data_IF_144560699939
#
_entry.id   IF_144560699939
#
_cell.length_a   1.000
_cell.length_b   1.000
_cell.length_c   1.000
_cell.angle_alpha   90.00
_cell.angle_beta   90.00
_cell.angle_gamma   90.00
#
_symmetry.space_group_name_H-M   'P 1'
#
loop_
_entity.id
_entity.type
_entity.pdbx_description
1 polymer ?
#
# COMPACT_ATOMS: atom_id res chain seq x y z
N UNK A 1 -11.00 4.23 -3.10
CA UNK A 1 -10.70 4.64 -1.65
C UNK A 1 -11.33 5.52 -0.82
N UNK A 2 -12.50 6.02 -1.46
CA UNK A 2 -13.55 6.77 -0.39
C UNK A 2 -14.37 5.77 -0.15
N UNK A 3 -15.60 4.74 -0.67
CA UNK A 3 -15.97 4.13 -0.32
C UNK A 3 -15.37 3.01 1.23
N UNK A 4 -14.08 2.93 0.79
CA UNK A 4 -13.35 2.03 1.44
C UNK A 4 -12.87 2.47 3.01
N UNK A 5 -12.35 3.65 3.11
CA UNK A 5 -12.37 4.49 3.94
C UNK A 5 -13.64 5.27 4.85
N UNK A 6 -14.24 5.74 3.77
CA UNK A 6 -15.42 6.60 4.30
C UNK A 6 -16.85 5.81 4.64
N UNK A 7 -16.67 4.81 4.15
CA UNK A 7 -18.04 3.46 4.25
C UNK A 7 -17.29 2.80 5.60
N UNK A 8 -16.28 3.08 5.89
CA UNK A 8 -15.74 2.18 7.29
C UNK A 8 -16.36 3.20 8.47
N UNK A 9 -16.98 4.40 8.46
CA UNK A 9 -17.84 5.12 9.50
C UNK A 9 -19.18 4.38 9.45
N UNK A 10 -19.46 3.66 8.71
CA UNK A 10 -21.08 2.28 8.57
C UNK A 10 -21.98 3.69 9.05
N UNK A 11 -22.16 4.42 8.97
CA UNK A 11 -23.35 5.31 9.06
C UNK A 11 -22.80 6.68 8.72
N UNK A 12 -24.37 7.31 8.31
CA UNK A 12 -24.75 8.74 7.88
C UNK A 12 -25.78 9.52 7.58
N UNK A 13 -27.15 8.90 8.84
CA UNK A 13 -27.90 9.80 9.12
C UNK A 13 -27.87 10.52 9.85
N UNK A 14 -27.15 11.00 10.67
CA UNK A 14 -27.13 12.35 10.94
C UNK A 14 -25.95 13.40 10.94
N UNK A 15 -25.81 14.59 11.52
CA UNK A 15 -24.82 15.71 11.36
C UNK A 15 -23.61 15.12 11.68
N UNK A 16 -23.41 14.36 13.12
CA UNK A 16 -22.16 14.08 13.47
C UNK A 16 -21.48 13.06 12.26
N UNK A 17 -22.06 12.31 12.26
CA UNK A 17 -21.70 11.23 11.16
C UNK A 17 -21.43 11.46 9.62
N UNK A 18 -22.50 12.55 9.15
CA UNK A 18 -22.29 13.06 7.80
C UNK A 18 -21.01 13.66 7.53
N UNK A 19 -20.32 14.86 8.80
CA UNK A 19 -19.16 15.53 9.01
C UNK A 19 -18.12 14.48 8.87
N UNK A 20 -18.52 12.96 9.86
CA UNK A 20 -17.27 12.16 9.87
C UNK A 20 -16.79 11.50 8.68
N UNK A 21 -17.84 11.56 7.65
CA UNK A 21 -17.52 10.98 6.49
C UNK A 21 -16.62 11.94 5.56
N UNK A 22 -17.28 13.28 5.82
CA UNK A 22 -16.56 13.77 4.97
C UNK A 22 -15.59 14.68 5.03
N UNK A 23 -14.97 14.42 6.71
CA UNK A 23 -13.34 14.67 6.68
C UNK A 23 -12.74 13.47 6.50
N UNK A 24 -13.20 12.23 6.25
CA UNK A 24 -12.80 10.91 6.40
C UNK A 24 -12.02 11.10 4.61
N UNK A 25 -12.94 11.34 3.62
CA UNK A 25 -12.72 11.61 2.50
C UNK A 25 -12.10 13.06 2.14
N UNK A 26 -11.75 14.22 3.09
CA UNK A 26 -10.71 14.94 2.78
C UNK A 26 -9.45 14.22 3.18
N UNK A 27 -9.49 13.37 4.32
CA UNK A 27 -8.50 12.91 4.88
C UNK A 27 -7.66 11.65 3.54
N UNK A 28 -8.54 10.92 3.19
CA UNK A 28 -7.90 10.13 2.35
C UNK A 28 -7.65 10.69 1.14
N UNK A 29 -7.95 11.55 0.31
CA UNK A 29 -7.52 12.38 -0.58
C UNK A 29 -6.67 13.18 -0.52
N UNK A 30 -6.29 14.09 0.52
CA UNK A 30 -4.81 14.75 0.90
C UNK A 30 -3.39 14.34 1.10
N UNK A 31 -4.25 12.91 1.94
CA UNK A 31 -2.65 11.56 2.08
C UNK A 31 -2.52 11.25 0.45
N UNK A 32 -3.13 10.85 -0.58
CA UNK A 32 -2.96 10.55 -1.81
C UNK A 32 -2.54 11.41 -2.51
N UNK A 33 -2.82 13.12 -2.33
CA UNK A 33 -2.18 14.16 -3.17
C UNK A 33 -0.87 14.03 -2.71
N UNK A 34 -0.73 13.97 -1.17
CA UNK A 34 0.49 14.14 -0.34
C UNK A 34 1.69 13.24 -0.62
N UNK A 35 1.42 11.78 -0.66
CA UNK A 35 2.12 10.65 -1.77
C UNK A 35 2.62 11.19 -2.95
N UNK A 36 1.73 11.21 -3.77
CA UNK A 36 2.42 11.80 -5.31
C UNK A 36 3.04 13.29 -5.18
N UNK A 37 2.80 14.34 -4.53
CA UNK A 37 3.95 15.05 -4.39
C UNK A 37 4.59 15.27 -3.71
N UNK A 38 5.12 14.20 -2.86
CA UNK A 38 6.77 13.93 -2.19
C UNK A 38 6.98 13.35 -3.34
N UNK A 39 7.05 12.11 -3.35
CA UNK A 39 7.57 11.30 -5.40
C UNK A 39 7.39 11.80 -6.11
N UNK A 40 7.14 13.15 -6.56
CA UNK A 40 7.06 13.94 -7.51
C UNK A 40 8.42 14.76 -7.47
N UNK A 41 8.14 15.57 -5.89
CA UNK A 41 9.56 16.32 -5.95
C UNK A 41 10.72 15.40 -5.58
N UNK A 42 11.25 14.67 -5.19
CA UNK A 42 11.98 13.68 -5.12
C UNK A 42 12.44 13.00 -6.05
N UNK A 43 11.63 12.17 -7.37
CA UNK A 43 11.75 12.46 -8.84
C UNK A 43 12.28 13.39 -9.63
N UNK A 44 11.78 14.30 -9.29
CA UNK A 44 12.54 15.76 -10.03
C UNK A 44 13.85 16.02 -9.43
N UNK A 45 14.01 16.33 -8.36
CA UNK A 45 14.86 16.51 -7.51
C UNK A 45 16.45 15.72 -8.21
N UNK A 46 16.32 14.31 -7.94
CA UNK A 46 17.33 13.70 -8.14
C UNK A 46 17.58 12.70 -9.43
N UNK A 47 16.00 12.40 -9.79
CA UNK A 47 16.78 11.56 -11.27
C UNK A 47 16.07 12.77 -12.11
N UNK A 48 15.95 14.28 -12.11
CA UNK A 48 15.57 15.21 -13.34
C UNK A 48 14.60 14.82 -13.94
N UNK A 49 13.45 13.75 -13.83
CA UNK A 49 12.83 13.58 -14.59
C UNK A 49 10.94 13.80 -13.69
N UNK A 50 10.24 13.76 -13.57
CA UNK A 50 8.60 13.03 -13.77
C UNK A 50 8.38 11.37 -14.09
N UNK A 51 8.42 11.09 -13.00
CA UNK A 51 8.18 9.96 -13.49
C UNK A 51 6.49 9.69 -12.62
N UNK A 52 5.92 9.02 -13.85
CA UNK A 52 4.86 8.84 -13.61
C UNK A 52 4.61 7.10 -12.47
N UNK A 53 5.54 6.33 -12.44
CA UNK A 53 5.15 4.80 -11.52
C UNK A 53 5.28 6.02 -10.09
N UNK A 54 6.49 6.38 -9.88
CA UNK A 54 6.56 7.41 -8.66
C UNK A 54 5.38 7.90 -8.17
N UNK A 55 4.76 8.88 -9.32
CA UNK A 55 3.18 9.46 -8.72
C UNK A 55 2.20 8.35 -8.38
N UNK A 56 1.95 7.31 -9.02
CA UNK A 56 1.07 6.18 -8.66
C UNK A 56 1.09 5.47 -7.42
N UNK A 57 2.53 5.51 -7.55
CA UNK A 57 3.26 4.50 -6.30
C UNK A 57 2.75 5.25 -4.91
N UNK A 58 3.02 6.76 -5.35
CA UNK A 58 3.19 7.93 -4.09
C UNK A 58 1.77 7.78 -4.16
N UNK A 59 0.55 8.11 -4.92
CA UNK A 59 -1.16 7.81 -4.73
C UNK A 59 -1.15 6.54 -4.01
N UNK A 60 -0.83 5.45 -4.22
CA UNK A 60 -1.45 4.22 -3.09
C UNK A 60 -0.92 4.18 -2.32
N UNK A 61 0.39 4.30 -1.94
CA UNK A 61 1.38 4.41 -0.41
C UNK A 61 0.47 5.50 0.50
N UNK A 62 0.43 6.87 0.01
CA UNK A 62 -0.20 7.98 0.51
C UNK A 62 -1.21 7.37 1.00
N UNK A 63 -2.37 6.42 0.47
CA UNK A 63 -3.75 5.98 0.41
C UNK A 63 -3.98 5.17 1.81
N UNK A 64 -2.75 3.97 1.37
CA UNK A 64 -2.74 3.19 2.69
C UNK A 64 -2.31 3.32 3.97
N UNK A 65 -1.43 4.56 3.91
CA UNK A 65 -0.67 5.08 5.23
C UNK A 65 -1.65 5.79 6.01
N UNK A 66 -2.75 6.24 5.41
CA UNK A 66 -4.09 6.88 6.02
C UNK A 66 -5.07 5.86 6.20
N UNK A 67 -4.68 4.97 6.08
CA UNK A 67 -6.65 3.81 6.37
C UNK A 67 -6.36 3.24 7.57
N UNK A 68 -5.19 3.31 8.50
CA UNK A 68 -5.47 2.77 9.46
C UNK A 68 -6.30 3.62 10.60
N UNK A 69 -6.43 4.99 10.43
CA UNK A 69 -7.25 6.11 11.29
C UNK A 69 -7.68 7.17 10.23
N UNK A 70 -8.20 7.29 9.28
CA UNK A 70 -8.48 8.28 8.51
C UNK A 70 -9.42 9.22 9.10
N UNK A 71 -9.54 9.39 10.10
CA UNK A 71 -10.92 10.64 10.98
C UNK A 71 -9.94 11.23 11.73
N UNK A 72 -9.02 10.47 12.52
CA UNK A 72 -8.37 11.72 13.38
C UNK A 72 -7.35 12.49 13.20
N UNK A 73 -6.71 12.31 11.66
CA UNK A 73 -5.75 13.36 11.32
C UNK A 73 -6.70 14.94 11.10
N UNK A 74 -5.84 15.80 10.82
CA UNK A 74 -6.37 16.98 10.32
C UNK A 74 -5.83 16.90 8.84
N UNK A 75 -6.38 17.75 7.52
CA UNK A 75 -6.62 17.30 6.01
C UNK A 75 -4.61 17.80 5.90
N UNK A 76 -4.41 18.95 6.55
CA UNK A 76 -2.82 19.05 6.47
C UNK A 76 -1.43 17.46 7.25
N UNK A 77 -2.28 17.12 8.50
CA UNK A 77 -1.54 15.87 9.04
C UNK A 77 -1.82 14.78 7.93
N UNK A 78 -2.74 14.52 7.52
CA UNK A 78 -3.24 13.15 6.24
C UNK A 78 -2.61 13.59 5.25
N UNK A 79 -2.09 14.95 4.77
CA UNK A 79 -1.40 15.46 3.79
C UNK A 79 0.15 14.90 4.21
N UNK A 80 0.76 14.88 4.81
CA UNK A 80 2.40 14.65 5.83
C UNK A 80 2.05 13.54 5.86
N UNK A 81 1.27 12.91 6.21
CA UNK A 81 1.26 10.73 6.60
C UNK A 81 1.31 10.67 5.25
N UNK A 82 0.88 10.64 4.24
CA UNK A 82 0.48 10.64 3.09
C UNK A 82 2.23 10.45 2.36
N UNK A 83 2.49 11.84 2.57
CA UNK A 83 3.99 12.18 2.13
C UNK A 83 4.94 11.17 2.28
N UNK A 84 5.02 11.51 3.41
CA UNK A 84 5.95 9.70 3.86
C UNK A 84 5.77 8.43 3.65
N UNK A 85 4.52 7.82 3.73
CA UNK A 85 3.90 7.15 3.17
C UNK A 85 4.31 6.44 1.53
N UNK A 86 4.54 7.54 0.99
CA UNK A 86 4.64 7.40 -0.36
C UNK A 86 6.56 7.55 -0.90
N UNK A 87 7.21 8.24 0.39
CA UNK A 87 8.73 8.17 0.49
C UNK A 87 9.22 6.39 0.71
N UNK A 88 8.54 6.57 1.83
CA UNK A 88 8.88 5.13 1.90
C UNK A 88 8.46 3.72 1.61
N UNK A 89 7.60 3.91 0.75
CA UNK A 89 7.21 2.73 -0.27
C UNK A 89 8.40 2.92 -1.41
N UNK A 90 8.83 4.14 -1.67
CA UNK A 90 10.05 3.89 -2.81
C UNK A 90 11.50 3.73 -2.32
N UNK A 91 11.73 3.69 -0.87
CA UNK A 91 12.68 3.44 -0.40
C UNK A 91 12.80 1.96 -0.22
N UNK A 92 11.46 1.57 0.52
CA UNK A 92 11.21 0.02 0.47
C UNK A 92 11.27 -0.75 -0.67
N UNK A 93 10.86 -0.09 -2.01
CA UNK A 93 10.71 -0.91 -3.04
C UNK A 93 12.40 -1.09 -3.56
N UNK A 94 13.12 0.51 -3.81
CA UNK A 94 14.58 0.19 -4.19
C UNK A 94 15.60 -1.28 -2.74
N UNK A 95 14.96 -0.87 -1.47
CA UNK A 95 15.61 -2.09 -0.60
C UNK A 95 15.36 -3.32 -1.22
N UNK A 96 13.65 -3.91 -1.12
CA UNK A 96 13.69 -5.27 -1.25
C UNK A 96 13.96 -5.62 -3.00
N UNK A 97 13.78 -5.03 -4.22
CA UNK A 97 14.79 -5.10 -5.42
C UNK A 97 15.64 -5.76 -5.57
N UNK A 98 16.88 -3.84 -4.80
CA UNK A 98 18.18 -3.94 -5.28
C UNK A 98 18.91 -4.71 -4.29
N UNK A 99 19.03 -4.48 -3.04
CA UNK A 99 19.40 -5.20 -1.69
C UNK A 99 19.31 -6.45 -1.21
N UNK A 100 17.98 -6.58 -1.63
CA UNK A 100 17.73 -8.14 -0.97
C UNK A 100 17.06 -8.77 -1.84
N UNK A 101 17.39 -8.39 -3.30
CA UNK A 101 16.60 -9.48 -4.18
C UNK A 101 15.55 -10.23 -4.18
N UNK A 102 14.82 -9.58 -3.67
CA UNK A 102 13.14 -10.10 -3.43
C UNK A 102 12.69 -9.80 -4.70
N UNK A 103 11.76 -10.27 -5.77
CA UNK A 103 11.06 -10.05 -6.81
C UNK A 103 9.47 -10.06 -6.22
N UNK A 104 9.13 -8.43 -6.10
CA UNK A 104 8.00 -7.67 -5.85
C UNK A 104 7.76 -7.49 -7.24
N UNK A 105 6.93 -7.89 -8.13
CA UNK A 105 6.57 -7.68 -9.23
C UNK A 105 5.82 -6.43 -9.43
N UNK A 106 5.03 -6.21 -8.22
CA UNK A 106 4.09 -4.77 -8.49
C UNK A 106 4.32 -3.93 -7.26
N UNK A 107 5.41 -4.36 -6.27
CA UNK A 107 5.58 -3.72 -5.48
C UNK A 107 4.65 -3.56 -4.12
N UNK A 108 4.03 -4.98 -4.39
CA UNK A 108 2.79 -4.66 -2.88
C UNK A 108 3.46 -4.74 -1.60
N UNK A 109 4.28 -5.56 -1.31
CA UNK A 109 5.30 -5.38 -0.19
C UNK A 109 5.67 -3.77 0.28
N UNK A 110 6.00 -3.00 -0.80
CA UNK A 110 6.91 -2.03 -0.21
C UNK A 110 5.25 -0.83 -0.28
N UNK A 111 4.14 -0.70 -1.20
CA UNK A 111 2.79 -0.22 -1.73
C UNK A 111 1.95 0.04 -0.15
N UNK A 112 1.98 -1.60 0.35
CA UNK A 112 1.07 -2.00 1.26
C UNK A 112 1.81 -2.09 2.42
N UNK A 113 2.46 -3.25 2.21
CA UNK A 113 3.40 -3.66 3.68
C UNK A 113 3.89 -2.75 4.66
N UNK A 114 5.23 -2.03 3.59
CA UNK A 114 5.75 -1.30 4.38
C UNK A 114 4.90 0.22 4.48
N UNK A 115 4.32 0.67 4.15
CA UNK A 115 3.14 2.00 3.90
C UNK A 115 2.25 1.46 4.90
N UNK A 116 1.13 0.53 5.60
CA UNK A 116 1.02 -0.05 5.92
C UNK A 116 0.96 0.03 7.47
N UNK A 117 2.41 -0.55 7.80
CA UNK A 117 3.43 -0.18 9.09
C UNK A 117 3.53 0.76 9.38
N UNK A 118 3.76 1.49 8.41
CA UNK A 118 3.62 3.09 9.18
C UNK A 118 2.71 3.40 9.22
N UNK A 119 1.39 3.48 8.32
CA UNK A 119 0.19 3.86 8.97
C UNK A 119 -0.46 3.55 10.13
N UNK A 120 -0.47 2.26 10.47
CA UNK A 120 -0.31 1.60 11.39
C UNK A 120 0.34 2.36 12.93
N UNK A 121 1.56 2.28 12.90
CA UNK A 121 2.47 3.19 13.95
C UNK A 121 2.09 4.76 14.16
N UNK A 122 1.60 5.49 12.68
CA UNK A 122 1.62 6.92 13.47
C UNK A 122 0.44 7.36 13.45
N UNK A 123 -0.95 6.55 13.98
CA UNK A 123 -1.83 6.71 14.40
C UNK A 123 -1.81 7.48 15.77
N UNK A 124 -1.10 7.50 16.88
CA UNK A 124 -1.12 8.01 18.14
C UNK A 124 -0.45 9.08 17.93
N UNK A 125 -0.23 10.11 16.71
CA UNK A 125 0.18 10.86 16.67
C UNK A 125 -0.98 11.71 16.72
N UNK A 126 -2.20 11.59 16.18
CA UNK A 126 -2.98 12.15 16.06
C UNK A 126 -4.18 12.08 16.71
N UNK A 127 -4.25 10.45 16.84
CA UNK A 127 -5.43 10.00 18.37
C UNK A 127 -5.01 9.23 19.45
N UNK A 128 -5.62 10.42 20.53
CA UNK A 128 -5.05 10.58 21.67
C UNK A 128 -5.27 8.91 22.06
N UNK A 129 -6.54 8.12 21.83
CA UNK A 129 -6.69 6.98 22.55
C UNK A 129 -6.14 5.71 21.95
N UNK A 130 -5.25 6.27 21.01
CA UNK A 130 -3.96 5.40 20.31
C UNK A 130 -2.64 5.86 21.12
N UNK A 131 -1.73 4.41 21.77
CA UNK A 131 -0.59 4.24 21.73
C UNK A 131 0.17 3.33 21.10
N UNK A 132 1.37 3.77 20.82
CA UNK A 132 2.25 3.10 20.23
C UNK A 132 2.47 1.49 20.74
N UNK A 133 2.26 0.89 21.63
CA UNK A 133 2.46 -0.02 22.43
C UNK A 133 1.46 -0.96 21.63
N UNK A 134 0.36 -1.02 22.11
CA UNK A 134 -1.11 -1.17 20.96
C UNK A 134 -1.13 -1.50 19.82
N UNK A 135 -0.64 -0.59 18.80
CA UNK A 135 -0.09 -0.30 17.45
C UNK A 135 0.88 -1.40 16.87
N UNK A 136 2.12 -1.23 17.85
CA UNK A 136 3.07 -2.10 17.43
C UNK A 136 3.18 -3.10 17.91
N UNK A 137 2.07 -3.94 18.69
CA UNK A 137 1.37 -5.30 18.71
C UNK A 137 0.35 -5.95 17.85
N UNK A 138 -0.29 -4.89 17.31
CA UNK A 138 -1.44 -4.95 16.14
C UNK A 138 -0.30 -5.55 15.05
N UNK A 139 0.84 -4.74 14.82
CA UNK A 139 1.55 -4.39 13.62
C UNK A 139 2.26 -5.90 13.50
N UNK A 140 2.62 -6.41 14.83
CA UNK A 140 3.58 -7.84 14.77
C UNK A 140 2.74 -8.73 15.00
N UNK A 141 1.28 -8.92 15.40
CA UNK A 141 0.21 -9.84 15.17
C UNK A 141 -0.15 -10.24 13.60
N UNK A 142 -0.45 -8.77 13.16
CA UNK A 142 -1.09 -9.17 11.48
C UNK A 142 -0.04 -9.50 10.30
N UNK A 143 1.40 -9.24 10.38
CA UNK A 143 2.64 -9.62 9.92
C UNK A 143 3.17 -11.18 10.24
N UNK A 144 2.81 -11.39 11.13
CA UNK A 144 2.62 -12.91 11.86
C UNK A 144 1.83 -13.69 11.52
N UNK A 145 0.60 -13.50 11.69
CA UNK A 145 -0.34 -14.21 11.12
C UNK A 145 -0.24 -14.57 9.52
N UNK A 146 -0.03 -13.65 8.58
CA UNK A 146 -0.34 -13.38 7.50
C UNK A 146 0.46 -13.77 6.99
N UNK A 147 2.07 -13.84 7.15
CA UNK A 147 3.11 -14.04 6.94
C UNK A 147 3.07 -15.48 7.31
N UNK A 148 3.12 -16.08 8.18
CA UNK A 148 3.44 -17.36 8.71
C UNK A 148 2.18 -18.62 8.11
N UNK A 149 1.25 -17.98 8.28
CA UNK A 149 0.12 -19.03 7.26
C UNK A 149 0.19 -18.98 5.44
N UNK A 150 0.21 -17.59 4.98
CA UNK A 150 0.28 -17.50 3.60
C UNK A 150 0.89 -18.73 3.39
N UNK A 151 2.88 -18.51 3.76
CA UNK A 151 3.82 -19.18 3.63
C UNK A 151 3.58 -20.55 3.83
N UNK A 152 2.64 -21.36 5.00
CA UNK A 152 2.40 -22.45 5.18
C UNK A 152 1.54 -22.99 3.87
N UNK A 153 0.61 -22.21 4.01
CA UNK A 153 -0.64 -22.45 2.95
C UNK A 153 0.08 -22.48 1.55
N UNK A 154 0.94 -21.96 1.28
CA UNK A 154 1.34 -21.81 -0.45
C UNK A 154 2.40 -23.14 -0.39
N UNK A 155 3.33 -23.49 0.91
CA UNK A 155 4.30 -24.21 1.22
C UNK A 155 3.46 -25.59 0.79
N UNK A 156 2.19 -25.91 1.32
CA UNK A 156 1.61 -26.81 1.41
C UNK A 156 0.47 -27.23 0.02
N UNK A 157 0.25 -26.11 -0.50
CA UNK A 157 -0.33 -25.98 -2.03
C UNK A 157 1.12 -26.62 -3.01
N UNK A 158 1.79 -26.04 -2.90
CA UNK A 158 3.05 -26.44 -3.72
C UNK A 158 3.51 -27.95 -3.52
N UNK A 159 3.59 -28.17 -2.68
CA UNK A 159 3.39 -29.73 -2.67
C UNK A 159 2.82 -30.67 -3.60
N UNK A 160 1.02 -30.36 -3.96
CA UNK A 160 0.63 -31.03 -4.29
C UNK A 160 0.09 -30.22 -6.27
N UNK A 161 -0.06 -29.12 -5.81
CA UNK A 161 -0.04 -27.99 -7.41
C UNK A 161 0.60 -26.80 -7.41
N UNK A 162 1.95 -27.06 -8.18
CA UNK A 162 2.80 -26.01 -8.04
C UNK A 162 2.40 -24.83 -8.25
N UNK A 163 2.55 -23.55 -7.27
CA UNK A 163 1.77 -22.32 -7.32
C UNK A 163 2.50 -21.38 -8.39
N UNK A 164 4.00 -21.51 -8.83
CA UNK A 164 4.38 -20.67 -9.79
C UNK A 164 4.88 -21.98 -10.99
N UNK A 165 4.47 -20.99 -12.32
CA UNK A 165 4.81 -21.94 -13.25
C UNK A 165 5.71 -22.23 -13.37
N UNK A 166 6.10 -23.22 -14.62
CA UNK A 166 7.58 -23.49 -14.78
C UNK A 166 8.01 -22.68 -15.45
N UNK A 167 9.91 -22.64 -15.43
CA UNK A 167 10.87 -21.51 -16.37
C UNK A 167 10.22 -21.81 -17.36
N UNK A 168 9.86 -23.15 -18.87
CA UNK A 168 9.52 -23.02 -19.53
C UNK A 168 8.27 -22.19 -20.43
N UNK A 169 7.21 -22.20 -19.30
CA UNK A 169 6.00 -21.27 -19.02
C UNK A 169 6.03 -20.13 -19.35
N UNK A 170 6.86 -20.08 -17.97
CA UNK A 170 7.83 -18.31 -17.81
C UNK A 170 8.19 -17.78 -18.66
N UNK A 171 8.91 -18.29 -19.86
CA UNK A 171 9.79 -17.88 -21.15
C UNK A 171 8.30 -17.54 -22.51
N UNK A 172 7.42 -18.21 -22.49
CA UNK A 172 6.44 -18.92 -23.06
C UNK A 172 5.57 -17.61 -23.00
N UNK A 173 5.03 -17.18 -22.14
CA UNK A 173 4.30 -16.21 -21.19
C UNK A 173 3.02 -17.40 -20.97
N UNK A 174 2.19 -16.40 -19.79
CA UNK A 174 1.18 -17.46 -19.23
C UNK A 174 0.09 -17.52 -20.19
N UNK A 175 -0.18 -15.99 -20.53
CA UNK A 175 -1.65 -16.35 -21.86
C UNK A 175 -1.63 -17.51 -23.11
N UNK A 176 -0.09 -17.80 -23.65
CA UNK A 176 -0.23 -18.43 -24.91
C UNK A 176 0.05 -20.04 -24.06
N UNK A 177 0.03 -20.52 -22.70
CA UNK A 177 -0.16 -21.58 -21.85
C UNK A 177 -1.23 -21.83 -21.59
N UNK A 178 -2.01 -20.78 -20.97
CA UNK A 178 -3.24 -20.74 -19.85
C UNK A 178 -4.34 -20.86 -20.98
N UNK A 179 -4.58 -19.34 -22.44
CA UNK A 179 -5.62 -19.39 -22.43
C UNK A 179 -5.01 -19.12 -24.22
N UNK A 180 -4.29 -20.29 -24.51
CA UNK A 180 -3.96 -19.95 -25.86
C UNK A 180 -3.54 -19.26 -27.03
N UNK A 181 -3.94 -17.77 -26.60
CA UNK A 181 -3.69 -16.59 -27.03
C UNK A 181 -2.58 -15.75 -26.55
N UNK A 182 -1.72 -14.68 -27.68
CA UNK A 182 -1.02 -14.33 -26.92
C UNK A 182 -1.61 -12.90 -27.22
N UNK A 183 -1.69 -12.35 -25.93
CA UNK A 183 -2.34 -10.70 -25.69
C UNK A 183 -1.81 -9.26 -26.49
N UNK A 184 -0.22 -9.71 -26.96
CA UNK A 184 0.12 -8.58 -27.60
C UNK A 184 1.36 -9.29 -28.28
N UNK A 185 1.11 -10.00 -29.33
CA UNK A 185 2.07 -11.02 -30.45
C UNK A 185 3.41 -9.98 -31.11
N UNK A 186 3.35 -8.64 -30.83
CA UNK A 186 4.29 -7.92 -31.91
C UNK A 186 5.09 -7.07 -30.77
N UNK A 187 5.43 -7.27 -29.67
CA UNK A 187 6.71 -6.64 -29.08
C UNK A 187 7.93 -7.62 -28.86
#
# INVERSE_FOLDING_TARGET
WFGFNGGSQLAIQDVENANAVAQVFLNTNAAAAGGVIACLIVARVFFKKTNIIYALNGAISGLVSITADPLSPSGYEATLIGACGGLLCYGSLVAFEQFFKVDDPVGAISAHGTAGIFGVMVVPFTNADANFGSQFYGVVSIVLWGFVLTYAFLFLLNLVAPVKASDDIQKKGLDAEEIGIEAYPEF
#
